data_IF_581433206483
#
_entry.id   IF_581433206483
#
_cell.length_a   1.000
_cell.length_b   1.000
_cell.length_c   1.000
_cell.angle_alpha   90.00
_cell.angle_beta   90.00
_cell.angle_gamma   90.00
#
_symmetry.space_group_name_H-M   'P 1'
#
loop_
_entity.id
_entity.type
_entity.pdbx_description
1 polymer ?
#
# COMPACT_ATOMS: atom_id res chain seq x y z
N UNK A 1 -17.13 22.23 -7.67
CA UNK A 1 -17.11 21.03 -7.35
C UNK A 1 -16.73 20.69 -6.35
N UNK A 2 -17.09 18.78 -6.21
CA UNK A 2 -17.02 18.36 -4.67
C UNK A 2 -15.84 17.37 -5.57
N UNK A 3 -14.22 17.75 -4.68
CA UNK A 3 -13.43 16.90 -5.55
C UNK A 3 -13.10 15.64 -4.72
N UNK A 4 -12.97 14.32 -5.41
CA UNK A 4 -12.66 12.93 -4.80
C UNK A 4 -12.09 12.74 -3.64
N UNK A 5 -11.11 13.53 -3.57
CA UNK A 5 -10.40 13.97 -2.49
C UNK A 5 -9.79 14.95 -2.26
N UNK A 6 -8.97 15.55 -0.98
CA UNK A 6 -8.90 16.82 -1.11
C UNK A 6 -7.32 16.55 -0.11
N UNK A 7 -5.86 16.63 -0.32
CA UNK A 7 -5.11 16.47 0.94
C UNK A 7 -5.11 17.15 1.91
N UNK A 8 -4.72 16.74 3.20
CA UNK A 8 -5.07 17.90 4.38
C UNK A 8 -3.48 17.44 4.38
N UNK A 9 -2.57 18.53 5.08
CA UNK A 9 -1.44 18.35 5.57
C UNK A 9 -1.57 18.65 6.97
N UNK A 10 -0.86 18.16 8.10
CA UNK A 10 -1.33 18.71 9.31
C UNK A 10 -0.02 19.43 9.58
N UNK A 11 -0.35 20.54 10.55
CA UNK A 11 0.94 21.95 11.44
C UNK A 11 2.09 21.05 11.51
N UNK A 12 2.12 19.80 12.38
CA UNK A 12 3.60 19.37 12.86
C UNK A 12 4.22 18.91 11.32
N UNK A 13 3.46 18.41 10.48
CA UNK A 13 4.04 17.86 9.24
C UNK A 13 4.67 19.35 8.47
N UNK A 14 3.83 20.52 8.58
CA UNK A 14 5.09 21.63 7.96
C UNK A 14 5.55 22.09 8.64
N UNK A 15 5.92 22.41 9.63
CA UNK A 15 7.04 22.36 10.82
C UNK A 15 7.89 22.30 10.64
N UNK A 16 7.86 20.56 10.55
CA UNK A 16 8.70 19.67 10.50
C UNK A 16 9.91 19.96 9.15
N UNK A 17 9.00 20.05 8.28
CA UNK A 17 9.35 20.09 6.13
C UNK A 17 9.93 21.39 6.44
N UNK A 18 9.59 22.79 7.12
CA UNK A 18 10.63 23.56 7.43
C UNK A 18 11.79 23.68 8.19
N UNK A 19 11.88 22.87 9.28
CA UNK A 19 12.79 22.98 9.75
C UNK A 19 13.65 22.23 9.18
N UNK A 20 13.69 20.94 8.23
CA UNK A 20 14.38 20.35 7.28
C UNK A 20 14.81 21.14 6.19
N UNK A 21 14.11 21.86 5.72
CA UNK A 21 14.94 23.30 4.50
C UNK A 21 15.67 23.94 5.26
N UNK A 22 15.37 24.29 6.18
CA UNK A 22 15.72 25.17 7.01
C UNK A 22 17.55 25.45 7.53
N UNK A 23 17.62 23.85 7.89
CA UNK A 23 18.73 23.39 7.99
C UNK A 23 19.63 22.88 7.26
N UNK A 24 19.24 23.02 5.90
CA UNK A 24 20.02 22.30 4.67
C UNK A 24 19.81 20.67 4.47
N UNK A 25 19.27 20.12 5.25
CA UNK A 25 18.94 18.52 5.01
C UNK A 25 18.29 18.47 4.22
N UNK A 26 18.13 18.71 2.63
CA UNK A 26 17.29 18.92 1.79
C UNK A 26 16.93 17.01 1.87
N UNK A 27 17.63 16.24 1.27
CA UNK A 27 17.96 15.25 0.19
C UNK A 27 17.99 14.15 1.35
N UNK A 28 19.60 14.34 2.67
CA UNK A 28 19.75 13.55 3.08
C UNK A 28 19.62 13.78 4.82
N UNK A 29 19.07 12.88 6.01
CA UNK A 29 19.08 14.09 6.76
C UNK A 29 18.17 12.91 8.19
N UNK A 30 18.42 13.39 9.11
CA UNK A 30 17.64 12.59 10.21
C UNK A 30 16.51 11.67 10.08
N UNK A 31 15.18 13.21 9.22
CA UNK A 31 13.80 12.15 9.47
C UNK A 31 13.90 11.40 8.61
N UNK A 32 14.98 10.70 7.65
CA UNK A 32 14.72 9.26 6.85
C UNK A 32 14.30 8.25 7.70
N UNK A 33 15.61 8.46 8.37
CA UNK A 33 15.93 6.70 9.22
C UNK A 33 14.80 7.17 10.60
N UNK A 34 14.40 8.39 10.85
CA UNK A 34 13.10 8.33 12.24
C UNK A 34 11.67 7.68 11.56
N UNK A 35 11.75 8.16 10.77
CA UNK A 35 10.00 7.96 9.64
C UNK A 35 10.24 6.75 9.44
N UNK A 36 11.49 5.62 8.88
CA UNK A 36 11.82 4.45 8.44
C UNK A 36 11.09 3.60 9.91
N UNK A 37 11.45 4.17 11.54
CA UNK A 37 11.80 3.80 12.20
C UNK A 37 10.34 3.66 13.19
N UNK A 38 9.61 5.00 13.18
CA UNK A 38 8.42 5.37 13.39
C UNK A 38 7.46 4.40 12.65
N UNK A 39 7.25 4.31 11.50
CA UNK A 39 6.04 4.00 10.85
C UNK A 39 6.27 2.51 10.41
N UNK A 40 7.53 1.79 10.75
CA UNK A 40 8.07 0.24 11.00
C UNK A 40 6.92 -0.16 12.38
N UNK A 41 7.99 0.93 13.10
CA UNK A 41 7.39 0.48 14.12
C UNK A 41 5.56 0.64 14.83
N UNK A 42 5.02 1.37 14.33
CA UNK A 42 3.78 1.78 13.78
C UNK A 42 2.88 0.60 13.27
N UNK A 43 3.55 -0.20 12.30
CA UNK A 43 2.83 -1.20 11.93
C UNK A 43 3.23 -2.44 12.40
N UNK A 44 3.93 -2.52 13.32
CA UNK A 44 4.36 -3.91 14.03
C UNK A 44 5.45 -4.43 13.29
N UNK A 45 6.52 -4.15 12.74
CA UNK A 45 7.02 -4.16 12.31
C UNK A 45 9.11 -4.19 12.54
N UNK A 46 10.13 -4.48 12.03
CA UNK A 46 11.43 -4.52 12.79
C UNK A 46 12.04 -3.36 11.58
N UNK A 47 11.70 -3.55 10.89
CA UNK A 47 12.60 -2.61 9.59
C UNK A 47 11.65 -2.46 8.59
N UNK A 48 11.99 -0.57 8.18
CA UNK A 48 11.27 -0.05 7.43
C UNK A 48 12.39 0.95 6.38
N UNK A 49 12.10 0.79 4.88
CA UNK A 49 13.22 1.06 3.82
C UNK A 49 12.09 2.45 3.30
N UNK A 50 12.07 3.44 3.27
CA UNK A 50 11.57 4.35 2.20
C UNK A 50 12.35 4.41 1.06
N UNK A 51 11.36 5.02 0.39
CA UNK A 51 11.49 4.95 -1.81
C UNK A 51 10.94 5.77 -2.60
N UNK A 52 11.11 6.19 -3.55
CA UNK A 52 10.60 7.41 -4.06
C UNK A 52 8.95 7.34 -4.31
N UNK A 53 8.34 6.04 -4.43
CA UNK A 53 6.72 6.05 -4.33
C UNK A 53 6.28 4.99 -4.40
N UNK A 54 5.28 4.02 -4.35
CA UNK A 54 4.85 2.95 -4.23
C UNK A 54 5.10 2.06 -5.10
N UNK A 55 5.35 2.21 -6.56
CA UNK A 55 5.66 1.41 -7.54
C UNK A 55 6.87 1.20 -7.23
N UNK A 56 7.88 2.03 -6.77
CA UNK A 56 9.51 1.40 -6.28
C UNK A 56 9.10 0.87 -5.63
N UNK A 57 8.41 1.07 -4.35
CA UNK A 57 8.04 -0.08 -3.39
C UNK A 57 8.25 -1.49 -3.57
N UNK A 58 6.95 -1.78 -4.21
CA UNK A 58 6.55 -2.95 -4.88
C UNK A 58 7.72 -3.63 -5.96
N UNK A 59 8.25 -2.47 -7.13
CA UNK A 59 9.27 -3.52 -7.54
C UNK A 59 10.57 -3.92 -6.41
N UNK A 60 10.78 -2.65 -5.59
CA UNK A 60 12.26 -3.28 -4.88
C UNK A 60 11.56 -4.60 -3.55
N UNK A 61 10.40 -4.52 -2.91
CA UNK A 61 10.48 -5.78 -2.34
C UNK A 61 10.55 -6.95 -3.15
N UNK A 62 9.96 -7.11 -4.45
CA UNK A 62 9.76 -8.56 -5.18
C UNK A 62 11.40 -8.43 -5.34
N UNK A 63 12.56 -7.56 -6.05
CA UNK A 63 13.61 -7.68 -6.09
C UNK A 63 14.37 -7.95 -4.82
N UNK A 64 14.14 -7.89 -3.91
CA UNK A 64 14.67 -7.98 -2.52
C UNK A 64 14.62 -9.59 -2.52
N UNK A 65 13.08 -9.92 -2.70
CA UNK A 65 12.94 -11.12 -2.34
C UNK A 65 13.96 -12.33 -2.90
N UNK A 66 14.78 -12.04 -4.00
CA UNK A 66 15.80 -12.64 -4.72
C UNK A 66 14.66 -14.22 -5.18
N UNK A 67 13.69 -14.20 -5.51
CA UNK A 67 12.94 -15.54 -5.79
C UNK A 67 13.76 -16.36 -7.47
N UNK A 68 13.55 -17.19 -7.80
CA UNK A 68 14.32 -18.38 -8.73
C UNK A 68 13.50 -17.54 -9.97
N UNK A 69 14.59 -17.69 -11.43
CA UNK A 69 14.69 -17.14 -12.36
C UNK A 69 13.37 -17.60 -13.18
N UNK A 70 12.43 -16.69 -13.62
CA UNK A 70 10.71 -17.35 -14.31
C UNK A 70 10.17 -17.66 -13.14
N UNK A 71 9.76 -17.63 -12.10
CA UNK A 71 9.11 -17.70 -11.06
C UNK A 71 7.60 -16.84 -11.55
N UNK A 72 7.10 -17.65 -11.22
CA UNK A 72 5.28 -17.49 -11.38
C UNK A 72 4.99 -16.43 -9.53
N UNK A 73 4.24 -15.12 -10.04
CA UNK A 73 3.98 -14.37 -9.02
C UNK A 73 2.36 -14.25 -9.07
N UNK A 74 1.75 -14.72 -8.47
CA UNK A 74 -0.22 -14.67 -8.61
C UNK A 74 -0.51 -13.25 -8.06
N UNK A 75 -1.06 -12.52 -8.50
CA UNK A 75 -1.71 -11.48 -8.09
C UNK A 75 -3.26 -11.35 -8.38
N UNK A 76 -3.88 -10.93 -7.71
CA UNK A 76 -5.15 -9.97 -8.07
C UNK A 76 -5.27 -9.56 -9.49
N UNK A 77 -6.70 -9.64 -10.35
CA UNK A 77 -6.83 -9.08 -11.54
C UNK A 77 -7.28 -7.67 -11.55
N UNK A 78 -8.21 -7.46 -10.25
CA UNK A 78 -8.65 -6.20 -9.64
C UNK A 78 -7.29 -5.31 -8.68
N UNK A 79 -6.63 -4.52 -9.54
CA UNK A 79 -5.47 -3.54 -8.91
C UNK A 79 -4.65 -2.80 -10.15
N UNK A 80 -3.85 -2.01 -9.39
CA UNK A 80 -3.31 -0.87 -9.71
C UNK A 80 -1.83 -1.42 -10.55
N UNK A 81 -2.01 -1.07 -12.19
CA UNK A 81 -0.95 -1.67 -12.94
C UNK A 81 0.61 -1.51 -12.00
N UNK A 82 0.79 -0.80 -11.16
CA UNK A 82 2.38 -0.79 -10.60
C UNK A 82 2.41 -2.38 -10.42
N UNK A 83 1.94 -3.52 -9.60
CA UNK A 83 1.92 -4.78 -9.59
C UNK A 83 2.34 -5.49 -10.64
N UNK A 84 1.96 -5.13 -11.66
CA UNK A 84 1.95 -6.18 -12.40
C UNK A 84 3.74 -5.71 -13.62
N UNK A 85 3.56 -4.17 -13.61
CA UNK A 85 4.92 -3.33 -13.80
C UNK A 85 5.88 -4.01 -13.01
N UNK A 86 6.05 -3.88 -11.87
CA UNK A 86 7.17 -4.49 -10.66
C UNK A 86 7.25 -6.24 -11.03
N UNK A 87 6.17 -6.56 -11.29
CA UNK A 87 6.17 -8.40 -11.42
C UNK A 87 7.14 -8.25 -12.59
N UNK A 88 6.76 -7.72 -13.92
CA UNK A 88 7.52 -7.80 -15.04
C UNK A 88 8.60 -7.18 -15.49
N UNK A 89 9.05 -6.14 -14.71
CA UNK A 89 10.49 -5.67 -14.96
C UNK A 89 11.32 -5.99 -13.97
N UNK A 90 11.12 -7.13 -12.83
CA UNK A 90 11.87 -8.75 -12.32
C UNK A 90 12.21 -9.68 -12.91
N UNK A 91 11.60 -9.24 -14.00
CA UNK A 91 12.03 -10.48 -14.99
C UNK A 91 10.83 -12.01 -14.07
N UNK A 92 9.83 -11.72 -13.79
CA UNK A 92 8.91 -12.57 -13.41
C UNK A 92 7.55 -12.93 -14.11
N UNK A 93 6.93 -14.05 -13.70
CA UNK A 93 5.92 -14.03 -14.70
C UNK A 93 4.04 -14.07 -13.86
N UNK A 94 3.41 -12.96 -14.34
CA UNK A 94 2.13 -12.31 -13.42
C UNK A 94 1.24 -13.59 -13.63
N UNK A 95 0.47 -13.99 -13.05
CA UNK A 95 -0.60 -14.90 -13.00
C UNK A 95 -1.49 -14.46 -12.38
N UNK A 96 -2.86 -14.29 -12.98
CA UNK A 96 -4.09 -13.78 -12.39
C UNK A 96 -4.95 -14.49 -11.77
N UNK A 97 -5.74 -14.08 -10.51
CA UNK A 97 -6.38 -14.93 -10.12
C UNK A 97 -7.72 -14.02 -9.62
N UNK A 98 -8.98 -14.32 -9.52
CA UNK A 98 -10.38 -13.59 -9.28
C UNK A 98 -10.02 -12.86 -7.83
N UNK A 99 -10.96 -11.85 -7.23
CA UNK A 99 -11.97 -11.21 -6.32
C UNK A 99 -12.58 -11.15 -5.82
N UNK A 100 -12.94 -11.60 -4.15
CA UNK A 100 -14.28 -11.56 -4.19
C UNK A 100 -15.18 -10.29 -4.03
N UNK A 101 -16.62 -10.13 -5.16
CA UNK A 101 -16.90 -9.37 -5.15
C UNK A 101 -18.23 -8.57 -4.37
N UNK A 102 -17.60 -9.01 -3.03
CA UNK A 102 -18.17 -8.16 -2.06
C UNK A 102 -17.01 -7.38 -1.05
N UNK A 103 -15.73 -8.38 -0.87
CA UNK A 103 -14.57 -7.22 -0.43
C UNK A 103 -13.92 -6.73 -1.10
N UNK A 104 -13.99 -6.93 -2.42
CA UNK A 104 -13.23 -6.73 -3.84
C UNK A 104 -11.14 -7.04 -3.53
N UNK A 105 -11.32 -8.05 -2.36
CA UNK A 105 -9.65 -8.26 -1.89
C UNK A 105 -10.03 -9.98 -2.89
N UNK A 106 -8.79 -10.29 -2.73
CA UNK A 106 -8.38 -11.41 -3.27
C UNK A 106 -9.36 -12.66 -2.72
N UNK A 107 -9.72 -13.25 -4.05
CA UNK A 107 -10.48 -14.75 -3.44
C UNK A 107 -9.42 -15.65 -3.69
N UNK A 108 -9.39 -16.49 -2.46
CA UNK A 108 -8.32 -17.22 -2.08
C UNK A 108 -8.61 -18.89 -2.43
N UNK A 109 -9.61 -19.16 -3.08
CA UNK A 109 -9.81 -20.66 -3.60
C UNK A 109 -9.35 -20.31 -5.20
N UNK A 110 -9.50 -19.03 -5.30
CA UNK A 110 -8.75 -18.75 -6.81
C UNK A 110 -7.27 -18.68 -6.73
N UNK A 111 -7.41 -17.77 -5.83
CA UNK A 111 -5.49 -17.82 -5.74
C UNK A 111 -5.12 -19.23 -5.58
N UNK A 112 -5.49 -20.31 -4.78
CA UNK A 112 -4.93 -21.44 -4.30
C UNK A 112 -4.92 -22.53 -5.86
N UNK A 113 -6.53 -21.92 -6.27
CA UNK A 113 -6.29 -22.75 -7.78
C UNK A 113 -5.28 -22.31 -9.03
N UNK A 114 -4.39 -21.66 -8.50
CA UNK A 114 -3.27 -20.88 -9.73
C UNK A 114 -1.75 -21.45 -9.58
N UNK A 115 -2.10 -21.91 -8.27
CA UNK A 115 -0.59 -22.38 -7.16
C UNK A 115 -0.48 -23.37 -8.06
N UNK A 116 1.24 -23.46 -8.91
CA UNK A 116 1.81 -24.31 -9.48
C UNK A 116 3.11 -24.46 -9.31
N UNK A 117 4.17 -25.64 -9.69
CA UNK A 117 5.48 -25.76 -9.14
C UNK A 117 6.16 -24.73 -9.16
N UNK A 118 6.03 -24.08 -10.03
CA UNK A 118 6.64 -22.39 -10.84
C UNK A 118 6.28 -21.14 -9.66
N UNK A 119 5.44 -21.22 -8.77
CA UNK A 119 4.71 -20.45 -7.82
C UNK A 119 5.57 -19.70 -6.61
N UNK A 120 6.33 -19.00 -6.76
CA UNK A 120 7.30 -18.45 -5.64
C UNK A 120 6.52 -17.81 -4.90
N UNK A 121 5.65 -16.76 -5.38
CA UNK A 121 5.11 -15.53 -4.51
C UNK A 121 3.56 -15.02 -4.89
N UNK A 122 2.58 -14.60 -3.98
CA UNK A 122 1.80 -14.25 -4.37
C UNK A 122 1.65 -12.46 -3.36
N UNK A 123 0.57 -12.03 -4.40
CA UNK A 123 0.75 -10.58 -4.00
C UNK A 123 -0.92 -10.44 -3.39
N UNK A 124 -0.67 -10.18 -2.56
CA UNK A 124 -2.60 -9.97 -1.44
C UNK A 124 -2.27 -8.01 -1.88
N UNK A 125 -3.51 -7.46 -1.87
CA UNK A 125 -3.78 -6.35 -1.78
C UNK A 125 -5.02 -6.12 -0.89
N UNK A 126 -5.21 -4.89 -0.38
CA UNK A 126 -5.82 -4.01 0.75
C UNK A 126 -6.74 -3.30 0.17
N UNK A 127 -7.93 -4.02 -0.35
CA UNK A 127 -8.47 -2.58 -1.31
C UNK A 127 -9.44 -1.98 -0.28
N UNK A 128 -9.03 -0.53 -1.24
CA UNK A 128 -10.01 0.79 -0.29
C UNK A 128 -9.80 0.67 1.18
N UNK A 129 -9.32 0.28 2.08
CA UNK A 129 -8.43 0.25 3.12
C UNK A 129 -9.12 -0.56 4.37
N UNK A 130 -9.64 -2.05 3.58
CA UNK A 130 -10.25 -3.22 4.11
C UNK A 130 -9.02 -4.34 3.72
N UNK A 131 -8.90 -4.79 4.58
CA UNK A 131 -7.73 -5.93 4.95
C UNK A 131 -8.23 -7.17 4.20
N UNK A 132 -7.53 -8.00 3.88
CA UNK A 132 -7.69 -9.23 3.81
C UNK A 132 -8.28 -9.95 4.61
N UNK A 133 -8.97 -11.02 4.62
CA UNK A 133 -9.34 -12.23 5.98
C UNK A 133 -8.25 -12.76 5.89
N UNK A 134 -7.73 -12.55 7.26
CA UNK A 134 -6.41 -13.19 7.66
C UNK A 134 -6.22 -14.19 8.10
N UNK A 135 -7.37 -15.14 8.27
CA UNK A 135 -7.87 -16.74 8.84
C UNK A 135 -7.00 -17.42 7.54
N UNK A 136 -7.83 -16.82 6.35
CA UNK A 136 -8.12 -17.55 4.68
C UNK A 136 -6.39 -17.32 4.41
N UNK A 137 -6.05 -16.02 4.37
CA UNK A 137 -4.43 -16.32 4.33
C UNK A 137 -3.29 -16.83 5.13
N UNK A 138 -4.18 -17.03 6.30
CA UNK A 138 -3.17 -18.31 7.03
C UNK A 138 -3.01 -19.73 6.80
N UNK A 139 -4.61 -19.67 6.61
CA UNK A 139 -4.90 -21.12 5.52
C UNK A 139 -4.04 -21.68 4.77
N UNK A 140 -4.24 -20.25 3.61
CA UNK A 140 -2.86 -20.77 2.69
C UNK A 140 -1.87 -20.69 2.63
N UNK A 141 -1.54 -19.77 3.49
CA UNK A 141 0.37 -19.84 4.23
C UNK A 141 0.69 -21.10 4.38
N UNK A 142 -0.13 -21.62 5.51
CA UNK A 142 -0.24 -23.11 6.16
C UNK A 142 -0.03 -24.36 5.29
N UNK A 143 -0.55 -24.44 3.77
CA UNK A 143 -0.95 -24.67 2.49
C UNK A 143 0.56 -24.73 2.00
N UNK A 144 0.83 -23.98 1.49
CA UNK A 144 1.91 -23.29 0.93
C UNK A 144 3.13 -22.70 1.81
N UNK A 145 3.81 -23.31 2.63
CA UNK A 145 4.90 -23.10 3.32
C UNK A 145 6.04 -22.28 2.85
N UNK A 146 6.66 -22.85 1.59
CA UNK A 146 7.71 -21.71 0.81
C UNK A 146 7.14 -20.68 -0.01
N UNK A 147 5.93 -20.37 -0.29
CA UNK A 147 5.31 -19.52 -1.59
C UNK A 147 5.65 -18.34 -0.26
N UNK A 148 6.19 -16.81 -0.76
CA UNK A 148 6.09 -15.81 -0.22
C UNK A 148 5.46 -14.97 -0.24
N UNK A 149 4.45 -14.72 0.99
CA UNK A 149 3.62 -13.04 0.94
C UNK A 149 3.84 -11.86 0.55
N UNK A 150 3.48 -11.42 -0.79
CA UNK A 150 3.57 -9.97 -0.61
C UNK A 150 2.30 -9.05 -0.67
N UNK A 151 2.79 -8.22 0.48
CA UNK A 151 1.58 -7.27 0.86
C UNK A 151 1.35 -6.03 0.24
N UNK A 152 0.74 -5.99 -0.59
CA UNK A 152 0.26 -4.29 -0.80
C UNK A 152 -0.83 -3.36 0.06
N UNK A 153 -0.24 -2.59 0.98
CA UNK A 153 -0.81 -1.86 1.97
C UNK A 153 -1.08 -0.81 1.28
N UNK A 154 -0.91 -0.23 0.42
CA UNK A 154 -0.63 1.20 -0.16
C UNK A 154 -2.13 1.71 0.35
N UNK A 155 -3.14 0.99 0.48
CA UNK A 155 -4.30 1.76 0.29
C UNK A 155 -4.92 1.46 1.69
N UNK A 156 -4.43 0.83 2.98
CA UNK A 156 -4.39 0.59 3.99
C UNK A 156 -3.89 1.20 5.49
N UNK A 157 -3.36 2.27 5.42
CA UNK A 157 -2.91 2.44 6.34
C UNK A 157 -3.31 2.81 8.09
N UNK A 158 -3.11 2.23 8.68
CA UNK A 158 -3.88 1.72 9.89
C UNK A 158 -5.20 0.45 9.89
N UNK A 159 -5.59 0.05 8.97
CA UNK A 159 -6.61 -0.78 9.34
C UNK A 159 -6.14 -1.89 9.66
N UNK A 160 -6.96 -2.87 10.29
CA UNK A 160 -7.25 -3.70 10.68
C UNK A 160 -8.08 -4.63 10.65
N UNK A 161 -7.25 -6.27 10.42
CA UNK A 161 -8.22 -7.20 10.67
C UNK A 161 -7.90 -8.72 12.03
N UNK A 162 -8.85 -8.66 12.75
CA UNK A 162 -8.50 -9.07 14.07
C UNK A 162 -7.38 -8.16 14.80
N UNK A 163 -6.89 -9.24 15.16
CA UNK A 163 -5.33 -8.29 15.76
C UNK A 163 -4.62 -7.81 15.16
N UNK A 164 -4.48 -7.97 13.72
CA UNK A 164 -3.69 -8.11 12.63
C UNK A 164 -3.74 -6.55 12.08
N UNK A 165 -2.88 -5.81 12.09
CA UNK A 165 -2.54 -4.58 11.37
C UNK A 165 -1.82 -4.64 9.58
N UNK A 166 -2.16 -3.59 8.88
CA UNK A 166 -1.66 -3.84 7.60
C UNK A 166 -0.85 -2.92 7.53
N UNK A 167 0.50 -3.91 6.77
CA UNK A 167 1.90 -4.49 6.80
C UNK A 167 2.17 -5.59 7.82
N UNK A 168 1.56 -6.11 8.47
CA UNK A 168 1.94 -7.46 9.24
C UNK A 168 1.46 -8.73 8.45
N UNK A 169 0.73 -8.75 7.15
CA UNK A 169 0.66 -9.81 6.60
C UNK A 169 0.84 -10.41 6.04
N UNK A 170 2.72 -9.72 5.28
CA UNK A 170 3.19 -10.80 4.44
C UNK A 170 4.75 -10.90 4.84
N UNK A 171 5.08 -11.87 4.07
CA UNK A 171 6.74 -11.62 4.53
C UNK A 171 7.84 -10.76 4.17
N UNK A 172 6.89 -9.20 3.44
CA UNK A 172 7.16 -8.04 3.12
C UNK A 172 5.88 -7.45 2.54
N UNK A 173 5.89 -6.25 2.91
CA UNK A 173 4.89 -5.14 3.01
C UNK A 173 4.95 -4.05 1.93
N UNK A 174 4.39 -3.37 1.24
CA UNK A 174 4.88 -2.18 0.22
C UNK A 174 3.96 -1.62 1.08
N UNK A 175 3.83 0.19 1.05
CA UNK A 175 3.55 1.30 1.22
C UNK A 175 3.43 2.29 0.18
N UNK A 176 2.53 3.00 -0.32
CA UNK A 176 2.71 4.59 -1.15
C UNK A 176 2.02 5.84 -0.29
N UNK A 177 3.03 6.84 -0.56
CA UNK A 177 2.76 7.65 0.23
C UNK A 177 2.75 9.16 -0.97
N UNK A 178 1.61 8.46 -1.83
CA UNK A 178 1.09 9.52 -2.77
C UNK A 178 0.23 10.47 -2.27
N UNK A 179 -0.14 11.35 -2.47
CA UNK A 179 -0.80 12.84 -2.30
C UNK A 179 -2.21 12.60 -1.64
N UNK A 180 -3.21 11.42 -2.00
CA UNK A 180 -4.32 11.06 -1.99
C UNK A 180 -4.23 9.89 -0.36
N UNK A 181 -3.53 9.25 -0.25
CA UNK A 181 -3.38 8.21 1.01
C UNK A 181 -3.55 9.03 2.59
N UNK A 182 -3.43 8.18 3.26
CA UNK A 182 -4.11 8.22 4.53
C UNK A 182 -2.74 9.15 4.88
N UNK A 183 -1.95 8.61 5.13
CA UNK A 183 -0.33 9.11 5.55
C UNK A 183 0.43 9.87 3.88
N UNK A 184 0.71 10.55 3.82
CA UNK A 184 1.07 11.30 2.57
C UNK A 184 2.73 12.51 2.46
N UNK A 185 3.55 12.19 1.80
CA UNK A 185 4.82 12.64 1.70
C UNK A 185 4.55 13.75 -0.18
N UNK A 186 3.41 13.48 -0.26
CA UNK A 186 3.16 14.00 -1.92
C UNK A 186 3.72 12.84 -2.77
N UNK A 187 4.58 12.74 -2.68
CA UNK A 187 5.23 10.78 -3.39
C UNK A 187 6.00 10.31 -2.53
N UNK A 188 5.73 9.12 -2.47
CA UNK A 188 6.48 8.27 -1.47
C UNK A 188 6.10 6.91 -1.11
N UNK A 189 6.99 6.14 -1.07
CA UNK A 189 6.84 5.20 -0.38
C UNK A 189 7.67 4.20 0.52
N UNK A 190 7.22 3.10 1.23
CA UNK A 190 7.96 2.31 2.32
C UNK A 190 7.87 1.29 1.45
N UNK A 191 9.04 0.16 1.99
CA UNK A 191 8.72 -1.27 2.25
C UNK A 191 9.41 -1.47 3.67
N UNK A 192 8.38 -3.02 4.29
CA UNK A 192 8.14 -3.33 5.69
C UNK A 192 8.59 -4.75 5.40
N UNK A 193 9.80 -4.76 6.35
CA UNK A 193 10.17 -6.63 6.64
C UNK A 193 10.65 -6.98 8.30
N UNK A 194 10.48 -8.06 8.36
CA UNK A 194 11.58 -8.41 9.58
C UNK A 194 12.84 -9.44 9.20
N UNK A 195 12.89 -9.66 8.12
CA UNK A 195 14.34 -10.19 7.69
C UNK A 195 15.04 -9.10 7.53
N UNK A 196 16.34 -9.27 8.18
CA UNK A 196 17.67 -8.47 8.18
C UNK A 196 18.29 -8.32 6.91
N UNK A 197 18.44 -9.82 6.24
CA UNK A 197 19.07 -9.98 4.73
C UNK A 197 18.43 -9.28 3.93
N UNK A 198 16.98 -9.22 3.53
CA UNK A 198 15.85 -8.61 2.75
C UNK A 198 16.16 -7.19 3.19
N UNK A 199 16.09 -6.51 4.42
CA UNK A 199 16.43 -5.10 4.80
C UNK A 199 17.61 -4.18 4.64
N UNK A 200 18.96 -5.52 4.31
CA UNK A 200 19.80 -5.40 3.82
C UNK A 200 20.07 -4.90 2.34
N UNK A 201 19.82 -5.71 1.57
CA UNK A 201 19.34 -5.90 0.00
C UNK A 201 18.53 -4.73 -0.27
N UNK A 202 17.49 -4.41 0.73
CA UNK A 202 16.37 -3.08 0.21
C UNK A 202 17.41 -1.82 -0.10
N UNK A 203 18.65 -1.66 1.43
CA UNK A 203 19.04 -0.18 1.59
C UNK A 203 20.15 -0.25 0.56
N UNK A 204 20.38 -1.35 0.10
CA UNK A 204 21.66 -1.57 -1.06
C UNK A 204 20.62 -0.86 -2.50
N UNK A 205 19.83 -1.77 -2.69
CA UNK A 205 19.36 -1.38 -3.99
C UNK A 205 18.49 0.12 -4.06
N UNK A 206 18.32 0.34 -3.30
CA UNK A 206 17.42 1.69 -3.28
C UNK A 206 18.69 2.83 -3.43
N UNK A 207 19.81 2.62 -3.45
CA UNK A 207 20.54 3.74 -2.96
C UNK A 207 21.85 3.11 -4.40
N UNK A 208 21.95 3.10 -5.41
CA UNK A 208 22.53 2.38 -6.36
C UNK A 208 24.10 1.45 -5.93
N UNK A 209 23.28 0.60 -5.13
CA UNK A 209 24.10 -0.21 -4.78
C UNK A 209 25.57 -0.04 -4.10
N UNK A 210 25.73 0.87 -3.32
CA UNK A 210 27.14 1.44 -2.88
C UNK A 210 27.77 0.15 -1.81
N UNK A 211 28.91 -0.04 -2.44
CA UNK A 211 29.74 -0.72 -1.17
C UNK A 211 30.32 0.78 -0.36
N UNK A 212 31.27 1.00 -1.27
CA UNK A 212 31.81 2.91 -0.85
C UNK A 212 31.63 3.70 -1.35
N UNK A 213 31.02 4.78 -1.15
CA UNK A 213 30.21 6.06 -1.53
C UNK A 213 31.60 6.62 -1.86
N UNK A 214 32.69 7.08 -0.51
CA UNK A 214 33.63 7.53 -1.32
C UNK A 214 34.92 7.41 -2.34
N UNK A 215 34.37 6.11 -2.84
CA UNK A 215 35.25 5.46 -3.93
C UNK A 215 33.85 4.93 -5.39
N UNK A 216 32.82 5.22 -5.06
CA UNK A 216 31.99 4.94 -6.09
C UNK A 216 31.85 3.46 -6.62
N UNK A 217 32.03 2.79 -5.96
CA UNK A 217 32.46 1.71 -6.00
C UNK A 217 30.65 1.04 -5.50
N UNK A 218 30.39 -0.02 -6.37
CA UNK A 218 29.04 -0.51 -6.82
C UNK A 218 29.66 -1.99 -6.19
N UNK A 219 28.11 -2.79 -5.63
CA UNK A 219 28.56 -4.11 -5.63
C UNK A 219 27.70 -5.04 -6.61
N UNK A 220 26.35 -4.21 -7.31
CA UNK A 220 25.34 -4.76 -8.02
C UNK A 220 24.86 -3.33 -9.03
N UNK A 221 23.85 -3.50 -9.82
CA UNK A 221 23.15 -2.81 -10.02
C UNK A 221 22.36 -2.19 -8.93
N UNK A 222 21.83 -0.92 -8.98
CA UNK A 222 21.02 -0.36 -8.04
C UNK A 222 20.46 0.71 -8.75
N UNK A 223 19.34 0.99 -8.07
CA UNK A 223 18.72 2.35 -8.42
C UNK A 223 18.43 3.89 -7.44
N UNK A 224 18.12 4.91 -8.38
CA UNK A 224 17.81 5.86 -7.03
C UNK A 224 16.49 5.56 -6.76
N UNK A 225 15.98 5.32 -5.89
CA UNK A 225 14.71 5.44 -5.57
C UNK A 225 14.58 6.05 -3.69
N UNK A 226 15.66 6.98 -3.55
CA UNK A 226 15.45 7.68 -2.71
C UNK A 226 14.24 8.20 -1.80
N UNK A 227 13.76 8.75 -0.91
CA UNK A 227 12.80 9.42 -0.69
C UNK A 227 13.46 10.74 -0.11
N UNK A 228 13.53 11.95 -0.19
CA UNK A 228 14.06 13.43 0.68
C UNK A 228 13.68 13.15 2.36
N UNK A 229 14.60 14.04 2.76
CA UNK A 229 14.67 13.97 4.41
C UNK A 229 13.46 15.05 4.61
N UNK A 230 12.97 16.53 3.51
CA UNK A 230 12.24 16.70 3.11
C UNK A 230 10.62 16.11 3.42
N UNK A 231 10.95 14.87 2.38
CA UNK A 231 9.22 14.38 2.38
C UNK A 231 9.11 13.55 3.60
N UNK A 232 10.42 13.01 3.96
CA UNK A 232 9.83 12.45 5.25
C UNK A 232 10.04 12.82 6.84
N UNK A 233 10.08 14.36 6.71
CA UNK A 233 9.90 15.08 7.72
C UNK A 233 7.55 15.49 7.53
N UNK A 234 7.63 15.66 6.39
CA UNK A 234 6.57 15.27 6.41
C UNK A 234 5.52 14.41 6.34
N UNK A 235 6.24 12.95 6.35
CA UNK A 235 5.56 11.63 6.62
C UNK A 235 5.61 11.53 8.19
N UNK A 236 6.49 11.93 8.71
CA UNK A 236 6.33 12.29 10.47
C UNK A 236 5.11 12.74 10.74
N UNK A 237 5.35 13.66 10.52
CA UNK A 237 3.90 14.62 11.13
C UNK A 237 2.86 14.11 10.38
N UNK A 238 2.55 13.71 9.55
CA UNK A 238 1.39 12.99 8.81
C UNK A 238 0.97 11.70 9.47
N UNK A 239 2.12 10.85 10.27
CA UNK A 239 2.14 9.71 10.58
C UNK A 239 1.55 10.04 12.38
N UNK A 240 2.19 10.45 13.01
CA UNK A 240 1.93 11.21 14.40
C UNK A 240 0.40 11.84 14.59
N UNK A 241 -0.20 12.06 13.13
CA UNK A 241 -1.69 12.78 13.04
C UNK A 241 -2.41 11.22 12.65
N UNK A 242 -2.16 9.90 12.57
CA UNK A 242 -2.81 9.03 11.70
C UNK A 242 -4.21 9.16 11.87
N UNK A 243 -4.80 9.07 13.58
CA UNK A 243 -5.71 8.15 13.95
C UNK A 243 -6.42 9.27 13.59
N UNK A 244 -6.34 10.82 13.68
CA UNK A 244 -7.16 11.98 13.45
C UNK A 244 -7.84 11.91 12.09
N UNK A 245 -7.27 11.62 11.14
CA UNK A 245 -7.32 11.20 9.47
C UNK A 245 -7.77 10.35 9.14
N UNK A 246 -7.90 9.02 10.23
CA UNK A 246 -8.55 7.88 10.14
C UNK A 246 -9.78 8.14 10.72
N UNK A 247 -10.47 8.66 11.60
CA UNK A 247 -11.53 8.49 12.40
C UNK A 247 -12.12 9.93 11.88
N UNK A 248 -11.59 10.90 11.28
CA UNK A 248 -12.08 11.66 9.51
C UNK A 248 -13.01 10.99 8.82
N UNK A 249 -11.88 10.16 8.18
CA UNK A 249 -12.47 9.17 7.39
C UNK A 249 -13.98 8.21 7.43
N UNK A 250 -13.62 7.64 8.57
CA UNK A 250 -14.52 7.12 9.01
C UNK A 250 -16.11 7.76 9.38
N UNK A 251 -16.05 8.94 10.10
CA UNK A 251 -17.19 9.76 10.12
C UNK A 251 -17.70 9.94 8.49
N UNK A 252 -17.16 9.79 7.47
CA UNK A 252 -17.77 10.87 6.31
C UNK A 252 -17.95 9.13 5.74
N UNK A 253 -17.44 8.07 5.60
CA UNK A 253 -18.00 6.60 5.41
C UNK A 253 -19.28 6.59 6.03
N UNK A 254 -19.38 6.84 7.47
CA UNK A 254 -20.76 6.99 7.85
C UNK A 254 -21.80 7.56 7.83
N UNK A 255 -21.25 8.25 7.23
CA UNK A 255 -22.51 9.82 6.27
C UNK A 255 -23.07 9.37 5.01
N UNK A 256 -22.02 8.30 4.16
CA UNK A 256 -22.50 8.14 3.32
C UNK A 256 -23.57 6.50 3.29
N UNK A 257 -22.48 5.62 4.37
CA UNK A 257 -23.79 4.72 4.82
C UNK A 257 -25.21 5.17 4.99
N UNK A 258 -25.42 5.96 6.12
CA UNK A 258 -26.72 6.51 6.36
C UNK A 258 -27.65 6.64 5.02
N UNK A 259 -26.99 7.00 4.22
CA UNK A 259 -28.05 7.44 3.19
C UNK A 259 -28.02 5.97 1.75
N UNK A 260 -26.99 5.12 2.30
CA UNK A 260 -26.41 4.02 0.99
C UNK A 260 -27.06 2.70 1.58
N UNK A 261 -27.42 2.62 3.03
CA UNK A 261 -27.27 1.18 2.87
C UNK A 261 -28.81 0.39 2.85
N UNK A 262 -29.69 1.05 2.90
CA UNK A 262 -31.08 0.85 2.57
C UNK A 262 -31.30 0.50 1.10
N UNK A 263 -30.50 0.92 0.07
CA UNK A 263 -30.73 1.31 -1.30
C UNK A 263 -30.38 -0.05 -2.05
N UNK A 264 -31.51 -0.96 -2.35
CA UNK A 264 -30.99 -2.34 -3.21
C UNK A 264 -30.27 -1.67 -4.11
N UNK A 265 -30.36 -1.37 -4.47
CA UNK A 265 -29.85 -0.55 -6.54
C UNK A 265 -28.00 -0.39 -5.67
N UNK A 266 -27.73 -0.44 -4.69
CA UNK A 266 -26.42 0.01 -4.34
C UNK A 266 -25.78 -1.28 -3.23
N UNK A 267 -24.75 -1.42 -3.82
CA UNK A 267 -23.80 -1.73 -2.83
C UNK A 267 -22.85 -1.35 -1.75
N UNK A 268 -22.70 -1.34 -0.82
CA UNK A 268 -21.87 -0.72 0.35
C UNK A 268 -20.33 -1.20 0.47
N UNK A 269 -19.73 -0.38 1.22
CA UNK A 269 -18.16 -1.25 1.53
C UNK A 269 -18.77 -1.93 2.25
N UNK A 270 -18.14 -3.58 2.33
CA UNK A 270 -18.25 -4.46 3.48
C UNK A 270 -17.86 -4.33 4.64
N UNK A 271 -18.96 -4.53 5.64
CA UNK A 271 -18.33 -4.40 7.41
C UNK A 271 -19.00 -5.71 7.96
N UNK A 272 -17.58 -5.84 9.02
CA UNK A 272 -18.31 -6.64 9.88
C UNK A 272 -17.09 -6.46 11.27
N UNK A 273 -17.54 -6.82 12.40
CA UNK A 273 -16.94 -6.51 13.40
C UNK A 273 -15.54 -6.60 13.69
N UNK A 274 -14.78 -7.95 13.02
CA UNK A 274 -13.51 -8.46 13.30
C UNK A 274 -12.85 -6.89 12.00
N UNK A 275 -13.18 -6.25 11.37
CA UNK A 275 -12.92 -5.73 10.08
C UNK A 275 -12.61 -4.13 10.77
N UNK A 276 -11.45 -2.96 10.86
CA UNK A 276 -11.65 -1.86 10.90
C UNK A 276 -11.04 -1.39 9.46
N UNK A 277 -11.98 -1.00 8.87
CA UNK A 277 -11.51 -0.41 7.69
C UNK A 277 -11.33 0.66 7.87
N UNK A 278 -10.49 1.65 6.40
CA UNK A 278 -10.01 3.02 6.86
C UNK A 278 -10.50 3.65 5.39
N UNK A 279 -11.33 3.28 4.79
CA UNK A 279 -11.76 3.68 3.83
C UNK A 279 -10.96 4.82 3.23
N UNK A 280 -9.89 4.27 2.56
CA UNK A 280 -9.12 5.34 1.85
C UNK A 280 -10.00 5.89 0.54
N UNK A 281 -10.72 4.77 -0.26
CA UNK A 281 -11.87 5.49 -1.08
C UNK A 281 -13.42 4.64 -0.04
N UNK A 282 -14.43 5.28 -0.40
CA UNK A 282 -15.98 4.87 0.04
C UNK A 282 -16.39 4.42 -1.49
N UNK A 283 -15.75 3.06 -1.93
CA UNK A 283 -16.11 2.11 -3.07
C UNK A 283 -17.86 1.56 -2.85
N UNK A 284 -18.65 2.25 -4.05
CA UNK A 284 -19.93 1.11 -4.25
C UNK A 284 -20.19 0.77 -5.44
N UNK A 285 -20.97 0.13 -5.65
CA UNK A 285 -21.03 -0.99 -6.49
C UNK A 285 -22.95 -0.61 -6.65
N UNK A 286 -23.02 0.25 -8.25
CA UNK A 286 -24.10 0.58 -8.63
C UNK A 286 -25.07 -0.71 -9.29
N UNK A 287 -25.99 -1.49 -9.45
CA UNK A 287 -26.29 -2.57 -9.86
C UNK A 287 -27.30 -2.18 -10.66
N UNK A 288 -27.53 -1.08 -10.75
CA UNK A 288 -28.78 -0.53 -11.81
C UNK A 288 -28.91 0.79 -12.14
N UNK A 289 -29.47 1.28 -13.18
CA UNK A 289 -29.04 3.30 -13.77
C UNK A 289 -27.91 3.68 -13.65
N UNK A 290 -26.82 2.71 -13.60
CA UNK A 290 -25.05 3.70 -13.40
C UNK A 290 -24.93 4.82 -14.23
N UNK A 291 -25.63 4.93 -15.67
CA UNK A 291 -25.49 6.06 -16.45
C UNK A 291 -26.59 7.10 -15.56
N UNK A 292 -27.36 7.27 -15.23
CA UNK A 292 -28.20 8.29 -14.97
C UNK A 292 -27.21 8.47 -13.18
N UNK A 293 -27.04 7.81 -12.31
CA UNK A 293 -25.77 7.93 -11.54
C UNK A 293 -24.66 8.63 -11.95
N UNK A 294 -23.84 8.40 -12.90
CA UNK A 294 -22.92 9.17 -13.02
C UNK A 294 -23.68 10.33 -13.91
N UNK A 295 -24.71 10.55 -14.26
CA UNK A 295 -25.24 11.74 -14.73
C UNK A 295 -25.17 12.34 -13.75
N UNK A 296 -26.37 12.51 -13.02
CA UNK A 296 -26.29 13.48 -11.49
C UNK A 296 -24.91 13.54 -10.79
N UNK A 297 -24.33 12.89 -10.55
CA UNK A 297 -23.00 13.02 -10.16
C UNK A 297 -21.96 14.26 -10.92
N UNK A 298 -21.67 14.18 -12.11
CA UNK A 298 -21.21 15.01 -13.49
C UNK A 298 -22.41 16.70 -13.29
N UNK A 299 -23.86 16.23 -13.08
CA UNK A 299 -24.79 17.54 -13.12
C UNK A 299 -24.53 18.42 -11.79
N UNK A 300 -24.15 17.30 -10.64
CA UNK A 300 -23.87 18.21 -9.54
C UNK A 300 -22.36 19.09 -9.04
N UNK A 301 -21.64 18.45 -10.33
CA UNK A 301 -20.30 18.75 -9.86
C UNK A 301 -19.78 18.07 -8.61
N UNK A 302 -20.02 16.86 -9.06
CA UNK A 302 -19.35 15.91 -7.71
C UNK A 302 -18.18 14.94 -8.47
N UNK A 303 -17.01 15.12 -8.19
CA UNK A 303 -16.04 13.93 -8.86
C UNK A 303 -16.29 12.87 -8.24
N UNK A 304 -15.69 11.89 -8.94
CA UNK A 304 -16.08 10.81 -9.04
C UNK A 304 -14.78 9.83 -9.49
N UNK A 305 -14.23 8.29 -9.20
CA UNK A 305 -13.10 7.20 -10.05
C UNK A 305 -14.43 6.20 -10.06
N UNK A 306 -13.97 5.21 -11.21
CA UNK A 306 -14.06 4.01 -11.30
C UNK A 306 -13.83 3.44 -10.86
N UNK A 307 -13.44 1.85 -10.50
CA UNK A 307 -12.83 1.25 -9.79
C UNK A 307 -11.87 0.53 -11.11
N UNK A 308 -10.93 -0.34 -10.15
CA UNK A 308 -9.64 -0.65 -11.49
C UNK A 308 -10.46 -1.76 -12.21
N UNK A 309 -10.12 -1.64 -13.48
CA UNK A 309 -10.45 -2.76 -14.25
C UNK A 309 -9.53 -3.90 -14.53
#
# INVERSE_FOLDING_TARGET
MIPIFQPSICREAKDLAIEAIESGDVTLGPNIKQFENEFSQYCGRQYGVTCSNGTAALYLAIKALNLPTGSEIIVPSMTIISCLTAIKENNYVPVFCDIDPITYNVDFDSMQSKVTENTSAVVIINTYGLLVDTDKLSAFKTKNPTIKIIEDASESHGAFHKDKRAGQLGDISTFSFYTNKIVTTGEGGMVLTDDPEVNERLLMLRNLNFIDRKKYIHSDVGFNFRLTNVQCAVGLGQLRNIDETIQHRKRVAYEYKKHFEHHSSIQIPFENEDYSNVYWYYGIRVKSNYNKVLQALTTNSIDYRHFFY
#
